data_IF_069755289271
#
_entry.id   IF_069755289271
#
_cell.length_a   1.000
_cell.length_b   1.000
_cell.length_c   1.000
_cell.angle_alpha   90.00
_cell.angle_beta   90.00
_cell.angle_gamma   90.00
#
_symmetry.space_group_name_H-M   'P 1'
#
loop_
_entity.id
_entity.type
_entity.pdbx_description
1 polymer ?
#
# COMPACT_ATOMS: atom_id res chain seq x y z
N UNK A 1 14.17 -11.42 -25.43
CA UNK A 1 15.16 -10.75 -24.53
C UNK A 1 14.35 -9.38 -24.42
N UNK A 2 13.90 -9.27 -22.68
CA UNK A 2 12.75 -8.45 -23.06
C UNK A 2 13.82 -6.85 -22.78
N UNK A 3 12.69 -6.02 -23.30
CA UNK A 3 13.02 -4.41 -23.70
C UNK A 3 13.64 -4.17 -22.00
N UNK A 4 14.74 -3.61 -22.07
CA UNK A 4 14.91 -2.81 -20.40
C UNK A 4 13.67 -1.77 -20.19
N UNK A 5 13.61 -1.83 -19.06
CA UNK A 5 12.54 -1.00 -18.16
C UNK A 5 12.52 0.25 -18.53
N UNK A 6 12.98 1.30 -19.71
CA UNK A 6 13.04 2.56 -18.81
C UNK A 6 11.78 3.03 -18.55
N UNK A 7 12.02 3.80 -17.25
CA UNK A 7 11.04 4.03 -16.14
C UNK A 7 10.98 5.86 -16.81
N UNK A 8 12.07 6.52 -17.83
CA UNK A 8 11.61 7.90 -18.01
C UNK A 8 10.94 7.85 -18.82
N UNK A 9 10.92 6.80 -20.30
CA UNK A 9 10.61 6.94 -21.34
C UNK A 9 9.00 6.19 -20.88
N UNK A 10 9.19 5.41 -20.78
CA UNK A 10 6.90 4.84 -19.83
C UNK A 10 6.58 5.91 -19.57
N UNK A 11 7.41 6.88 -18.48
CA UNK A 11 6.80 7.56 -18.06
C UNK A 11 5.86 8.82 -18.81
N UNK A 12 6.90 8.97 -19.18
CA UNK A 12 6.30 10.01 -20.78
C UNK A 12 5.42 9.12 -21.59
N UNK A 13 5.69 8.49 -22.07
CA UNK A 13 4.71 7.65 -22.99
C UNK A 13 3.11 7.41 -21.98
N UNK A 14 3.11 6.91 -21.03
CA UNK A 14 2.07 6.61 -20.00
C UNK A 14 1.11 7.27 -19.02
N UNK A 15 1.52 9.14 -19.57
CA UNK A 15 1.68 10.23 -18.38
C UNK A 15 -0.21 10.61 -18.55
N UNK A 16 -0.68 10.11 -20.21
CA UNK A 16 -1.85 10.72 -20.77
C UNK A 16 -2.87 9.11 -20.59
N UNK A 17 -2.03 8.01 -20.52
CA UNK A 17 -3.13 6.87 -20.90
C UNK A 17 -4.16 6.72 -19.46
N UNK A 18 -4.73 5.46 -19.37
CA UNK A 18 -6.25 5.12 -19.03
C UNK A 18 -5.04 4.47 -17.37
N UNK A 19 -5.69 4.33 -16.26
CA UNK A 19 -5.23 3.49 -14.91
C UNK A 19 -5.13 2.07 -15.30
N UNK A 20 -6.12 1.85 -15.99
CA UNK A 20 -6.08 0.25 -16.48
C UNK A 20 -5.04 0.21 -17.40
N UNK A 21 -4.60 0.61 -18.71
CA UNK A 21 -3.39 0.78 -19.56
C UNK A 21 -2.10 0.80 -18.85
N UNK A 22 -2.33 1.58 -17.28
CA UNK A 22 -1.08 1.97 -16.67
C UNK A 22 -0.77 0.49 -16.15
N UNK A 23 -1.45 -0.06 -15.21
CA UNK A 23 -1.61 -1.25 -14.89
C UNK A 23 -1.48 -2.23 -15.93
N UNK A 24 -2.12 -2.41 -16.63
CA UNK A 24 -1.35 -3.50 -17.65
C UNK A 24 -0.06 -3.45 -17.98
N UNK A 25 0.44 -2.37 -18.59
CA UNK A 25 2.14 -2.52 -18.30
C UNK A 25 2.59 -2.53 -17.21
N UNK A 26 2.51 -2.35 -15.96
CA UNK A 26 3.02 -2.75 -14.66
C UNK A 26 2.90 -4.42 -14.12
N UNK A 27 1.65 -4.98 -14.69
CA UNK A 27 1.95 -6.33 -14.40
C UNK A 27 2.46 -7.21 -16.27
N UNK A 28 2.19 -6.44 -16.98
CA UNK A 28 3.14 -7.22 -18.19
C UNK A 28 4.56 -7.36 -17.59
N UNK A 29 5.35 -6.16 -16.93
CA UNK A 29 6.63 -5.90 -16.32
C UNK A 29 7.28 -6.59 -14.75
N UNK A 30 6.62 -6.79 -14.30
CA UNK A 30 5.95 -7.50 -12.83
C UNK A 30 5.51 -8.66 -12.52
N UNK A 31 4.63 -9.31 -13.11
CA UNK A 31 3.59 -10.09 -12.72
C UNK A 31 2.82 -10.18 -11.33
N UNK A 32 3.62 -10.89 -10.69
CA UNK A 32 2.76 -11.39 -9.42
C UNK A 32 3.54 -10.78 -8.49
N UNK A 33 4.46 -9.95 -9.11
CA UNK A 33 5.35 -9.58 -8.04
C UNK A 33 5.33 -7.98 -7.41
N UNK A 34 4.25 -7.44 -8.41
CA UNK A 34 3.59 -6.00 -8.50
C UNK A 34 2.62 -5.83 -6.95
N UNK A 35 2.68 -5.00 -6.04
CA UNK A 35 1.93 -4.86 -5.39
C UNK A 35 1.34 -3.82 -5.24
N UNK A 36 -0.07 -3.88 -4.83
CA UNK A 36 -1.14 -3.12 -4.71
C UNK A 36 -0.90 -2.65 -3.14
N UNK A 37 -1.05 -0.74 -2.90
CA UNK A 37 -1.07 0.05 -1.28
C UNK A 37 -2.35 0.50 -1.34
N UNK A 38 -3.40 -0.45 -0.31
CA UNK A 38 -4.63 -0.14 -0.08
C UNK A 38 -4.76 0.39 1.60
N UNK A 39 -4.99 1.47 1.32
CA UNK A 39 -5.46 2.46 2.46
C UNK A 39 -6.84 2.01 3.33
N UNK A 40 -7.97 2.33 1.98
CA UNK A 40 -9.05 2.65 2.35
C UNK A 40 -10.00 3.31 1.26
N UNK A 41 -11.26 3.84 1.56
CA UNK A 41 -12.01 3.70 0.08
C UNK A 41 -11.55 4.71 -0.84
N UNK A 42 -11.00 5.54 -0.30
CA UNK A 42 -10.09 5.80 -1.75
C UNK A 42 -9.19 5.28 -2.86
N UNK A 43 -9.12 4.06 -2.36
CA UNK A 43 -7.71 3.02 -3.14
C UNK A 43 -8.24 1.84 -3.77
N UNK A 44 -9.59 1.78 -3.01
CA UNK A 44 -10.38 0.54 -3.58
C UNK A 44 -10.94 0.71 -5.17
N UNK A 45 -10.82 1.79 -5.57
CA UNK A 45 -10.84 1.47 -6.91
C UNK A 45 -9.45 0.87 -7.94
N UNK A 46 -8.84 1.50 -7.39
CA UNK A 46 -7.63 0.50 -7.76
C UNK A 46 -7.21 -0.85 -7.51
N UNK A 47 -7.61 -1.36 -6.41
CA UNK A 47 -7.98 -2.93 -5.52
C UNK A 47 -8.85 -3.39 -6.93
N UNK A 48 -10.11 -2.99 -7.47
CA UNK A 48 -11.24 -3.42 -8.46
C UNK A 48 -10.50 -3.37 -9.45
N UNK A 49 -9.95 -2.12 -10.31
CA UNK A 49 -8.66 -2.26 -11.70
C UNK A 49 -8.15 -3.11 -11.80
N UNK A 50 -6.97 -3.55 -10.37
CA UNK A 50 -6.32 -4.24 -10.49
C UNK A 50 -6.79 -6.04 -10.63
N UNK A 51 -7.33 -6.13 -9.76
CA UNK A 51 -7.99 -7.41 -9.80
C UNK A 51 -9.06 -7.68 -10.85
N UNK A 52 -9.65 -6.58 -11.53
CA UNK A 52 -9.97 -7.28 -12.70
C UNK A 52 -8.87 -7.75 -13.72
N UNK A 53 -7.57 -7.27 -13.71
CA UNK A 53 -6.86 -7.70 -14.39
C UNK A 53 -6.24 -8.56 -14.22
N UNK A 54 -5.63 -9.08 -13.10
CA UNK A 54 -5.17 -10.16 -12.41
C UNK A 54 -5.78 -10.44 -11.24
N UNK A 55 -6.42 -12.12 -11.01
CA UNK A 55 -7.28 -12.47 -10.23
C UNK A 55 -6.51 -12.65 -9.16
N UNK A 56 -4.87 -12.89 -9.33
CA UNK A 56 -4.02 -12.72 -8.27
C UNK A 56 -3.28 -11.67 -7.74
N UNK A 57 -3.89 -10.69 -8.06
CA UNK A 57 -2.88 -9.29 -7.41
C UNK A 57 -2.94 -9.43 -6.13
N UNK A 58 -1.78 -9.00 -5.78
CA UNK A 58 -1.03 -8.92 -4.21
C UNK A 58 -1.13 -7.37 -3.86
N UNK A 59 -2.26 -7.70 -2.60
CA UNK A 59 -2.55 -6.35 -1.76
C UNK A 59 -2.27 -6.52 -0.19
N UNK A 60 -1.38 -5.16 0.29
CA UNK A 60 -0.95 -4.57 1.74
C UNK A 60 -1.98 -3.40 2.02
N UNK A 61 -2.20 -3.80 3.32
CA UNK A 61 -2.40 -2.50 4.12
C UNK A 61 -1.77 -2.22 4.78
N UNK A 62 -1.40 -0.74 5.50
CA UNK A 62 -0.57 -0.14 6.43
C UNK A 62 -1.82 0.11 7.78
N UNK A 63 -2.11 -1.15 8.56
CA UNK A 63 -2.48 -0.59 9.83
C UNK A 63 -1.61 0.23 10.46
N UNK A 64 -1.55 1.02 11.12
CA UNK A 64 -1.27 2.25 11.87
C UNK A 64 -1.48 1.70 13.46
N UNK A 65 -2.59 0.69 13.56
CA UNK A 65 -3.10 0.40 14.92
C UNK A 65 -4.15 1.58 15.64
N UNK A 66 -4.58 2.52 14.70
CA UNK A 66 -4.98 3.59 14.75
C UNK A 66 -6.53 4.13 14.05
N UNK A 67 -5.96 2.79 12.98
CA UNK A 67 -7.58 3.05 12.20
C UNK A 67 -8.62 3.32 12.53
N UNK A 68 -9.91 4.45 11.79
CA UNK A 68 -11.36 3.86 12.34
C UNK A 68 -11.69 2.60 12.19
N UNK A 69 -12.54 1.86 12.95
CA UNK A 69 -13.26 0.81 13.10
C UNK A 69 -13.75 0.68 12.20
N UNK A 70 -14.58 1.98 11.23
CA UNK A 70 -15.02 1.51 10.06
C UNK A 70 -13.89 1.13 8.65
N UNK A 71 -13.12 1.90 8.39
CA UNK A 71 -11.38 1.30 8.10
C UNK A 71 -11.52 -0.23 8.16
N UNK A 72 -11.51 -0.42 9.55
CA UNK A 72 -10.87 -2.42 9.46
C UNK A 72 -11.93 -2.86 9.06
N UNK A 73 -13.38 -3.02 8.96
CA UNK A 73 -14.23 -3.45 8.44
C UNK A 73 -14.46 -3.14 7.34
N UNK A 74 -14.16 -1.99 6.36
CA UNK A 74 -14.43 -2.01 4.91
C UNK A 74 -13.11 -2.64 4.65
N UNK A 75 -11.70 -2.82 5.07
CA UNK A 75 -10.81 -3.51 4.66
C UNK A 75 -11.21 -4.83 4.20
N UNK A 76 -11.76 -5.37 5.55
CA UNK A 76 -12.53 -6.92 5.72
C UNK A 76 -13.51 -6.91 4.38
N UNK A 77 -13.93 -6.12 4.20
CA UNK A 77 -15.45 -6.22 3.51
C UNK A 77 -14.25 -6.33 1.79
N UNK A 78 -13.04 -5.50 1.92
CA UNK A 78 -13.13 -6.13 0.04
C UNK A 78 -11.74 -7.22 0.13
N UNK A 79 -11.72 -7.62 0.98
CA UNK A 79 -10.83 -9.19 1.33
C UNK A 79 -11.95 -9.83 1.11
N UNK A 80 -12.95 -9.66 1.77
CA UNK A 80 -14.23 -11.03 1.12
C UNK A 80 -14.80 -10.81 -0.34
N UNK A 81 -15.24 -9.72 -0.85
CA UNK A 81 -15.74 -9.32 -1.72
C UNK A 81 -15.23 -10.12 -3.11
N UNK A 82 -13.59 -9.65 -3.18
CA UNK A 82 -12.69 -9.96 -4.28
C UNK A 82 -11.56 -11.34 -3.94
N UNK A 83 -12.53 -11.88 -2.73
CA UNK A 83 -11.38 -12.99 -2.44
C UNK A 83 -9.90 -13.36 -2.28
N UNK A 84 -9.18 -12.20 -1.58
CA UNK A 84 -8.07 -11.51 -2.03
C UNK A 84 -7.27 -11.64 -0.48
N UNK A 85 -6.20 -11.96 -0.39
CA UNK A 85 -5.65 -12.44 0.93
C UNK A 85 -4.85 -11.19 1.30
N UNK A 86 -5.47 -9.76 2.03
CA UNK A 86 -4.68 -8.91 2.19
C UNK A 86 -3.88 -8.94 3.00
N UNK A 87 -2.78 -8.28 2.88
CA UNK A 87 -1.52 -8.54 4.01
C UNK A 87 -1.77 -7.08 4.91
N UNK A 88 -1.80 -7.44 5.93
CA UNK A 88 -2.02 -6.71 7.17
C UNK A 88 -0.69 -6.15 7.72
N UNK A 89 -0.44 -5.00 7.67
CA UNK A 89 1.19 -4.45 8.09
C UNK A 89 0.93 -3.94 9.27
N UNK A 90 1.65 -3.95 10.66
CA UNK A 90 1.87 -3.66 11.68
C UNK A 90 2.42 -2.69 12.12
N UNK A 91 2.86 -2.10 13.13
CA UNK A 91 3.43 -1.21 13.73
C UNK A 91 4.97 -2.17 14.35
N UNK A 92 6.08 -1.75 14.51
CA UNK A 92 6.94 -2.87 14.95
C UNK A 92 6.86 -2.33 16.56
N UNK A 93 6.66 -3.34 17.18
CA UNK A 93 6.65 -3.24 19.03
C UNK A 93 7.62 -2.60 19.52
N UNK A 94 8.76 -3.12 19.08
CA UNK A 94 9.96 -2.57 19.63
C UNK A 94 10.20 -1.08 19.66
N UNK A 95 9.80 -0.35 18.47
CA UNK A 95 9.73 1.14 18.06
C UNK A 95 8.48 1.52 18.58
N UNK A 96 7.43 1.11 18.74
CA UNK A 96 6.04 1.94 19.28
C UNK A 96 5.70 1.49 20.97
N UNK A 97 6.37 0.50 21.43
CA UNK A 97 6.30 0.58 23.08
C UNK A 97 7.29 2.03 23.50
N UNK A 98 8.01 1.76 23.72
CA UNK A 98 9.03 3.35 23.84
C UNK A 98 8.23 4.56 23.69
N UNK A 99 8.17 4.50 22.17
CA UNK A 99 7.21 6.02 21.85
C UNK A 99 6.37 6.32 22.49
N UNK A 100 5.08 5.53 22.59
CA UNK A 100 3.83 5.62 23.76
C UNK A 100 4.40 6.26 24.66
N UNK A 101 5.22 4.68 25.46
CA UNK A 101 5.72 5.25 27.07
C UNK A 101 6.09 6.60 27.52
N UNK A 102 6.55 7.16 26.67
CA UNK A 102 7.38 8.58 26.64
C UNK A 102 6.40 9.87 26.56
N UNK A 103 5.90 9.86 25.31
CA UNK A 103 4.92 10.37 24.60
C UNK A 103 3.43 10.65 24.32
N UNK A 104 3.25 9.31 25.34
CA UNK A 104 1.79 8.82 25.39
C UNK A 104 1.04 8.50 23.86
N UNK A 105 -0.29 8.67 23.71
CA UNK A 105 -0.77 8.50 22.84
C UNK A 105 -1.05 9.24 21.38
N UNK A 106 -1.08 10.53 22.19
CA UNK A 106 -1.50 11.84 20.86
C UNK A 106 -0.67 12.84 20.77
N UNK A 107 0.86 12.79 20.91
CA UNK A 107 1.94 13.74 21.25
C UNK A 107 1.96 14.31 19.58
N UNK A 108 1.79 13.48 18.44
CA UNK A 108 1.71 13.96 17.13
C UNK A 108 0.56 15.43 17.06
N UNK A 109 -0.67 15.52 18.16
CA UNK A 109 -1.02 16.99 18.21
C UNK A 109 -0.21 18.16 18.53
N UNK A 110 1.19 18.07 19.26
CA UNK A 110 2.03 19.08 19.80
C UNK A 110 3.04 18.81 19.12
N UNK A 111 3.84 18.18 18.56
CA UNK A 111 5.03 17.71 17.94
C UNK A 111 4.67 17.32 16.45
N UNK A 112 3.82 17.31 16.19
CA UNK A 112 3.87 16.99 14.64
C UNK A 112 3.23 15.74 14.32
N UNK A 113 2.83 15.26 13.39
CA UNK A 113 3.24 14.20 13.07
C UNK A 113 3.84 12.85 12.25
N UNK A 114 4.75 13.54 12.41
CA UNK A 114 5.93 13.09 11.75
C UNK A 114 6.72 11.73 12.11
N UNK A 115 6.84 11.97 13.36
CA UNK A 115 7.45 10.78 14.33
C UNK A 115 6.46 9.58 14.31
N UNK A 116 5.47 10.47 14.76
CA UNK A 116 4.38 8.85 14.99
C UNK A 116 3.94 8.15 13.39
N UNK A 117 3.76 9.31 12.77
CA UNK A 117 3.76 8.63 10.91
C UNK A 117 5.07 7.42 10.83
N UNK A 118 6.24 8.24 11.09
CA UNK A 118 7.43 7.49 10.83
C UNK A 118 7.63 5.93 11.68
N UNK A 119 7.26 6.07 12.90
CA UNK A 119 6.80 4.51 13.54
C UNK A 119 5.76 3.62 13.11
N UNK A 120 4.53 4.06 12.70
CA UNK A 120 3.23 3.09 12.59
C UNK A 120 2.99 3.39 11.14
N UNK A 121 3.57 4.13 10.35
CA UNK A 121 3.39 3.84 8.56
C UNK A 121 4.18 3.57 8.42
N UNK A 122 5.79 4.71 8.05
CA UNK A 122 6.42 4.33 6.57
C UNK A 122 7.71 3.47 7.34
N UNK A 123 7.85 3.10 8.52
CA UNK A 123 8.65 2.09 9.37
C UNK A 123 7.85 0.89 8.46
N UNK A 124 7.07 0.43 8.48
CA UNK A 124 6.39 -0.97 8.37
C UNK A 124 6.22 -0.92 6.79
N UNK A 125 5.96 0.15 5.84
CA UNK A 125 5.69 0.08 4.62
C UNK A 125 6.99 0.50 3.91
N UNK A 126 8.21 0.70 4.65
CA UNK A 126 9.77 0.70 4.35
C UNK A 126 10.25 -0.76 4.53
N UNK A 127 9.99 -1.85 5.99
CA UNK A 127 9.88 -3.39 5.76
C UNK A 127 9.38 -4.14 4.79
N UNK A 128 8.42 -3.72 4.08
CA UNK A 128 7.65 -4.41 3.47
C UNK A 128 8.17 -4.28 1.83
N UNK A 129 8.42 -2.67 1.51
CA UNK A 129 9.18 -2.41 0.25
C UNK A 129 10.20 -2.62 -0.33
N UNK A 130 11.20 -3.63 0.82
CA UNK A 130 12.46 -4.05 0.74
C UNK A 130 12.53 -5.16 0.09
N UNK A 131 11.41 -5.99 0.25
CA UNK A 131 10.68 -7.32 -0.02
C UNK A 131 10.19 -6.98 -1.57
N UNK A 132 9.97 -6.07 -2.44
CA UNK A 132 9.32 -5.63 -3.39
C UNK A 132 9.78 -5.54 -4.82
N UNK A 133 9.90 -5.64 -5.76
CA UNK A 133 10.14 -5.17 -7.04
C UNK A 133 9.30 -3.87 -7.73
N UNK A 134 8.01 -3.75 -7.38
CA UNK A 134 7.07 -2.61 -7.25
C UNK A 134 5.97 -2.26 -6.73
N UNK A 135 5.42 -1.60 -6.73
CA UNK A 135 4.33 -1.12 -6.20
C UNK A 135 3.14 -0.14 -6.73
N UNK A 136 2.14 0.09 -6.70
CA UNK A 136 1.63 0.84 -7.05
C UNK A 136 0.01 1.48 -5.68
N UNK A 137 -0.07 2.91 -5.86
CA UNK A 137 -0.77 3.76 -5.23
C UNK A 137 -2.13 4.07 -5.57
N UNK A 138 -3.20 4.46 -5.05
CA UNK A 138 -4.21 5.20 -5.30
C UNK A 138 -4.33 6.71 -5.45
#
# INVERSE_FOLDING_TARGET
MSQPFDVAALAATYANKSPQDILKLAFEHFGDDLWISFSGAEDVVLVDMAWKLNKQVKVFSLDTGRLHPETYRFIDQVREQYDLPIEILSPDRAKLDPFVKEKGLFSFYKDGHGECCGIRKIEPLRRKLATVSAWATG
#
